data_IF_290672433456
#
_entry.id   IF_290672433456
#
_cell.length_a   1.000
_cell.length_b   1.000
_cell.length_c   1.000
_cell.angle_alpha   90.00
_cell.angle_beta   90.00
_cell.angle_gamma   90.00
#
_symmetry.space_group_name_H-M   'P 1'
#
loop_
_entity.id
_entity.type
_entity.pdbx_description
1 polymer ?
#
# COMPACT_ATOMS: atom_id res chain seq x y z
N UNK A 1 7.64 -18.58 7.36
CA UNK A 1 8.17 -17.27 6.75
C UNK A 1 9.20 -17.24 6.22
N UNK A 2 9.40 -17.43 4.99
CA UNK A 2 10.93 -17.08 4.00
C UNK A 2 11.63 -15.71 5.26
N UNK A 3 12.86 -15.61 4.41
CA UNK A 3 13.83 -14.93 4.69
C UNK A 3 13.48 -13.63 4.50
N UNK A 4 12.44 -13.01 5.09
CA UNK A 4 11.68 -11.47 4.85
C UNK A 4 12.92 -10.62 5.67
N UNK A 5 13.24 -9.37 4.73
CA UNK A 5 14.65 -8.63 5.53
C UNK A 5 14.00 -7.54 6.33
N UNK A 6 12.22 -7.28 5.82
CA UNK A 6 11.57 -6.04 6.55
C UNK A 6 10.41 -6.31 5.89
N UNK A 7 9.53 -5.52 6.81
CA UNK A 7 8.00 -5.08 6.22
C UNK A 7 7.63 -3.45 6.30
N UNK A 8 7.05 -2.91 5.52
CA UNK A 8 7.02 -1.81 4.91
C UNK A 8 5.50 -1.81 5.68
N UNK A 9 5.59 -0.04 5.74
CA UNK A 9 4.52 -0.22 6.96
C UNK A 9 3.60 1.62 6.69
N UNK A 10 2.75 2.18 6.87
CA UNK A 10 2.07 3.42 7.28
C UNK A 10 2.70 3.86 8.55
N UNK A 11 3.23 5.46 8.32
CA UNK A 11 3.74 5.68 9.93
C UNK A 11 2.49 5.80 11.03
N UNK A 12 1.91 5.35 10.72
CA UNK A 12 0.45 5.76 11.70
C UNK A 12 0.45 4.48 12.82
N UNK A 13 0.41 4.55 13.70
CA UNK A 13 0.90 4.30 15.33
C UNK A 13 0.07 2.82 14.98
N UNK A 14 -1.43 2.67 14.44
CA UNK A 14 -2.14 1.64 14.53
C UNK A 14 -1.24 0.84 13.64
N UNK A 15 -0.91 0.90 12.20
CA UNK A 15 -0.22 -0.12 11.46
C UNK A 15 1.30 -0.34 11.75
N UNK A 16 1.81 0.28 12.76
CA UNK A 16 3.11 -0.05 12.83
C UNK A 16 3.10 -1.26 14.60
N UNK A 17 2.13 -1.18 14.59
CA UNK A 17 1.66 -2.38 16.08
C UNK A 17 1.51 -3.47 15.42
N UNK A 18 0.25 -2.98 14.24
CA UNK A 18 0.35 -4.44 14.02
C UNK A 18 0.99 -5.35 13.45
N UNK A 19 2.28 -4.26 12.85
CA UNK A 19 3.53 -4.58 12.02
C UNK A 19 4.47 -5.41 13.21
N UNK A 20 4.29 -4.85 14.55
CA UNK A 20 4.89 -5.50 15.30
C UNK A 20 4.58 -6.81 15.95
N UNK A 21 3.42 -6.80 16.27
CA UNK A 21 2.58 -8.11 16.11
C UNK A 21 2.70 -9.51 15.15
N UNK A 22 2.61 -8.82 14.00
CA UNK A 22 2.44 -10.23 12.61
C UNK A 22 3.56 -10.13 12.75
N UNK A 23 5.06 -9.38 12.59
CA UNK A 23 6.11 -9.82 12.40
C UNK A 23 7.23 -9.48 13.25
N UNK A 24 6.83 -10.03 14.51
CA UNK A 24 7.93 -9.86 15.42
C UNK A 24 9.32 -9.66 15.25
N UNK A 25 10.14 -8.62 15.83
CA UNK A 25 11.64 -8.55 14.88
C UNK A 25 12.18 -8.33 13.47
N UNK A 26 11.20 -8.15 12.46
CA UNK A 26 10.91 -7.78 11.47
C UNK A 26 11.01 -6.29 11.83
N UNK A 27 12.62 -5.98 10.95
CA UNK A 27 12.75 -4.10 11.06
C UNK A 27 11.56 -3.74 9.88
N UNK A 28 10.84 -2.90 10.72
CA UNK A 28 9.76 -1.75 10.05
C UNK A 28 10.44 -0.40 8.81
N UNK A 29 9.96 -0.46 7.72
CA UNK A 29 10.19 0.66 7.06
C UNK A 29 9.00 1.79 6.38
N UNK A 30 8.97 2.36 7.12
CA UNK A 30 7.79 3.59 7.13
C UNK A 30 7.68 3.98 5.48
N UNK A 31 6.50 3.75 5.44
CA UNK A 31 5.85 5.02 3.87
C UNK A 31 4.98 6.12 4.52
N UNK A 32 5.97 7.35 3.84
CA UNK A 32 5.05 8.64 4.69
C UNK A 32 3.86 8.44 4.13
N UNK A 33 4.15 8.32 2.61
CA UNK A 33 2.89 9.00 1.17
C UNK A 33 1.82 7.88 1.95
N UNK A 34 1.91 6.88 2.45
CA UNK A 34 0.69 5.45 2.70
C UNK A 34 0.15 5.95 4.02
N UNK A 35 -0.06 6.88 4.66
CA UNK A 35 -0.52 7.21 5.70
C UNK A 35 -2.39 7.21 4.93
N UNK A 36 -3.19 7.71 6.01
CA UNK A 36 -4.51 7.06 5.57
C UNK A 36 -5.19 8.86 4.99
N UNK A 37 -6.31 8.48 4.35
CA UNK A 37 -7.10 9.31 3.28
C UNK A 37 -7.20 10.36 4.87
N UNK A 38 -6.87 11.57 4.14
CA UNK A 38 -6.88 13.02 4.71
C UNK A 38 -8.77 13.35 4.90
N UNK A 39 -9.09 13.08 5.88
CA UNK A 39 -11.27 12.63 5.99
C UNK A 39 -11.47 14.84 6.37
N UNK A 40 -10.58 15.53 6.44
CA UNK A 40 -11.00 16.76 6.57
C UNK A 40 -11.83 17.15 7.83
N UNK A 41 -12.80 17.80 7.45
CA UNK A 41 -13.88 18.15 8.69
C UNK A 41 -14.98 16.77 8.74
N UNK A 42 -14.72 15.77 8.05
CA UNK A 42 -15.46 14.56 8.77
C UNK A 42 -14.14 13.76 9.32
N UNK A 43 -13.35 13.98 9.55
CA UNK A 43 -12.38 13.52 10.44
C UNK A 43 -12.98 12.98 11.85
N UNK A 44 -12.54 11.34 12.39
CA UNK A 44 -13.19 11.02 13.59
C UNK A 44 -15.26 10.99 13.58
N UNK A 45 -15.79 11.31 12.70
CA UNK A 45 -17.11 11.04 12.84
C UNK A 45 -17.68 9.90 11.89
N UNK A 46 -18.83 8.98 12.53
CA UNK A 46 -19.47 8.21 12.01
C UNK A 46 -20.63 8.54 10.91
N UNK A 47 -21.21 7.28 10.14
CA UNK A 47 -22.55 7.86 9.47
C UNK A 47 -23.30 8.12 10.03
N UNK A 48 -23.80 8.18 10.96
CA UNK A 48 -24.97 8.78 11.77
C UNK A 48 -24.73 9.79 11.62
N UNK A 49 -23.02 10.58 12.23
CA UNK A 49 -23.45 11.87 12.61
C UNK A 49 -22.89 12.79 11.58
N UNK A 50 -22.81 12.55 10.18
CA UNK A 50 -22.71 12.45 8.53
C UNK A 50 -23.64 12.94 8.37
N UNK A 51 -24.66 12.50 8.35
CA UNK A 51 -26.08 11.81 8.11
C UNK A 51 -27.17 13.51 8.06
N UNK A 52 -27.45 14.01 6.86
CA UNK A 52 -28.02 15.15 7.04
C UNK A 52 -26.91 16.41 6.44
N UNK A 53 -26.09 16.18 6.31
CA UNK A 53 -24.65 17.10 6.09
C UNK A 53 -24.63 17.33 4.49
N UNK A 54 -25.65 17.84 4.06
CA UNK A 54 -25.32 18.43 2.17
C UNK A 54 -23.82 18.18 1.85
N UNK A 55 -23.05 18.33 2.51
CA UNK A 55 -21.40 17.94 1.62
C UNK A 55 -21.35 16.44 1.97
N UNK A 56 -21.74 15.79 2.94
CA UNK A 56 -21.68 14.77 2.82
C UNK A 56 -22.60 13.52 1.78
N UNK A 57 -23.68 14.17 1.79
CA UNK A 57 -24.49 13.44 0.52
C UNK A 57 -23.68 14.12 -0.80
N UNK A 58 -23.52 15.41 -1.12
CA UNK A 58 -22.79 15.26 -2.61
C UNK A 58 -21.28 14.64 -2.80
N UNK A 59 -20.58 14.30 -1.32
CA UNK A 59 -19.39 13.15 -2.00
C UNK A 59 -20.30 11.73 -2.41
N UNK A 60 -21.34 11.10 -1.78
CA UNK A 60 -21.73 10.20 -1.70
C UNK A 60 -22.17 10.36 -3.42
N UNK A 61 -23.02 11.16 -3.46
CA UNK A 61 -23.36 11.36 -5.13
C UNK A 61 -22.56 11.17 -6.21
N UNK A 62 -21.27 11.58 -5.61
CA UNK A 62 -20.53 11.53 -6.57
C UNK A 62 -19.57 10.74 -6.66
N UNK A 63 -20.23 9.58 -5.85
CA UNK A 63 -18.88 7.92 -6.04
C UNK A 63 -18.04 8.08 -5.22
N UNK A 64 -18.24 9.13 -4.66
CA UNK A 64 -16.14 9.26 -3.36
C UNK A 64 -15.36 10.01 -4.54
N UNK A 65 -15.59 10.72 -5.36
CA UNK A 65 -14.56 11.15 -6.22
C UNK A 65 -14.23 12.91 -5.53
N UNK A 66 -15.04 13.33 -4.99
CA UNK A 66 -15.23 14.87 -4.80
C UNK A 66 -14.00 14.80 -3.83
N UNK A 67 -13.59 15.89 -3.43
CA UNK A 67 -12.42 15.81 -1.76
C UNK A 67 -13.19 15.78 -0.70
N UNK A 68 -13.03 15.74 0.31
CA UNK A 68 -13.48 15.71 1.69
C UNK A 68 -13.45 17.18 2.03
N UNK A 69 -14.38 18.43 2.77
CA UNK A 69 -14.01 19.32 2.98
C UNK A 69 -13.17 19.55 4.09
N UNK A 70 -12.05 20.17 3.29
CA UNK A 70 -10.62 20.68 4.24
C UNK A 70 -9.75 18.78 4.04
N UNK A 71 -10.02 18.41 3.42
CA UNK A 71 -9.34 17.17 3.57
C UNK A 71 -8.41 17.03 1.98
N UNK A 72 -8.86 15.31 1.87
CA UNK A 72 -7.76 14.86 0.44
C UNK A 72 -9.03 14.26 -0.77
N UNK A 73 -8.25 14.77 -1.70
CA UNK A 73 -9.57 14.07 -3.17
C UNK A 73 -9.07 12.56 -2.72
N UNK A 74 -9.85 11.38 -3.58
CA UNK A 74 -9.64 9.99 -4.08
C UNK A 74 -8.48 10.18 -4.77
N UNK A 75 -8.37 11.32 -5.70
CA UNK A 75 -7.21 11.09 -7.05
C UNK A 75 -5.78 11.37 -6.44
N UNK A 76 -5.91 12.53 -5.63
CA UNK A 76 -4.53 12.83 -4.63
C UNK A 76 -4.67 11.79 -3.82
N UNK A 77 -5.09 11.11 -2.88
CA UNK A 77 -4.93 9.75 -2.52
C UNK A 77 -4.44 8.68 -3.27
N UNK A 78 -4.86 8.34 -3.95
CA UNK A 78 -4.20 7.06 -5.02
C UNK A 78 -3.01 8.08 -5.95
N UNK A 79 -2.67 8.81 -6.37
CA UNK A 79 -1.02 9.71 -6.51
C UNK A 79 -0.37 9.12 -5.68
N UNK A 80 -0.57 9.93 -4.20
CA UNK A 80 -0.10 9.73 -3.47
C UNK A 80 0.51 8.40 -2.76
N UNK A 81 -0.43 7.40 -2.72
CA UNK A 81 -0.29 6.02 -2.84
C UNK A 81 0.73 5.18 -3.89
N UNK A 82 0.44 5.59 -4.94
CA UNK A 82 1.54 5.47 -6.16
C UNK A 82 3.17 5.44 -6.16
N UNK A 83 2.99 7.14 -5.44
CA UNK A 83 4.38 7.73 -5.21
C UNK A 83 4.65 6.86 -4.01
N UNK A 84 3.85 6.43 -2.85
CA UNK A 84 4.75 5.72 -2.06
C UNK A 84 5.69 4.38 -2.29
N UNK A 85 4.32 3.84 -3.52
CA UNK A 85 4.97 2.16 -3.80
C UNK A 85 5.87 2.45 -4.94
N UNK A 86 6.59 3.40 -5.63
CA UNK A 86 7.11 3.85 -6.18
C UNK A 86 8.77 3.33 -5.32
N UNK A 87 8.59 4.00 -4.16
CA UNK A 87 9.85 4.24 -2.99
C UNK A 87 9.77 3.00 -2.26
N UNK A 88 8.70 2.06 -2.38
CA UNK A 88 8.70 0.45 -1.87
C UNK A 88 9.92 -0.29 -2.91
N UNK A 89 9.39 0.00 -4.30
CA UNK A 89 9.68 -0.63 -5.51
C UNK A 89 11.05 -0.69 -5.35
N UNK A 90 11.67 1.00 -5.64
CA UNK A 90 13.37 1.36 -5.17
C UNK A 90 13.89 0.51 -4.24
N UNK A 91 13.08 0.57 -2.83
CA UNK A 91 13.84 -0.01 -1.78
C UNK A 91 14.02 -1.67 -1.69
N UNK A 92 13.09 -2.23 -2.81
CA UNK A 92 13.57 -3.85 -2.70
C UNK A 92 14.46 -4.06 -4.37
N UNK A 93 14.42 -3.26 -4.95
CA UNK A 93 15.67 -2.66 -6.25
C UNK A 93 16.89 -3.16 -5.15
N UNK A 94 16.86 -2.02 -4.93
CA UNK A 94 18.67 -1.74 -4.04
C UNK A 94 18.84 -3.00 -3.15
N UNK A 95 17.87 -3.63 -2.35
CA UNK A 95 17.83 -5.13 -1.87
C UNK A 95 18.18 -6.25 -2.53
N UNK A 96 17.71 -6.07 -3.66
CA UNK A 96 17.99 -7.67 -4.58
C UNK A 96 19.59 -7.10 -5.04
N UNK A 97 19.82 -5.94 -4.93
CA UNK A 97 21.67 -5.69 -5.76
C UNK A 97 21.90 -6.07 -4.78
N UNK A 98 21.72 -6.06 -3.56
CA UNK A 98 23.17 -6.21 -1.93
C UNK A 98 22.91 -7.14 -2.19
N UNK A 99 21.95 -8.18 -2.62
CA UNK A 99 21.75 -10.09 -2.72
C UNK A 99 22.27 -10.94 -3.32
N UNK A 100 22.44 -9.95 -4.47
CA UNK A 100 23.74 -10.66 -6.00
C UNK A 100 24.90 -10.65 -5.21
N UNK A 101 25.25 -11.75 -5.96
CA UNK A 101 26.13 -12.41 -5.85
C UNK A 101 27.53 -11.50 -5.96
N UNK A 102 28.95 -11.17 -5.20
CA UNK A 102 29.18 -10.04 -6.09
C UNK A 102 30.47 -10.31 -6.70
N UNK A 103 30.64 -11.99 -7.23
CA UNK A 103 31.09 -12.31 -8.21
C UNK A 103 30.53 -11.84 -9.55
N UNK A 104 29.02 -12.13 -9.67
CA UNK A 104 28.47 -11.45 -10.95
C UNK A 104 28.04 -10.06 -11.27
N UNK A 105 28.94 -9.06 -10.47
CA UNK A 105 28.98 -7.33 -10.67
C UNK A 105 30.13 -7.55 -11.86
N UNK A 106 30.79 -8.59 -12.24
CA UNK A 106 31.83 -8.88 -13.28
C UNK A 106 31.23 -9.58 -14.53
N UNK A 107 30.48 -9.89 -14.60
CA UNK A 107 29.77 -10.95 -15.65
C UNK A 107 28.84 -10.34 -16.15
N UNK A 108 27.81 -9.94 -17.34
CA UNK A 108 27.04 -9.57 -17.81
C UNK A 108 25.82 -11.00 -17.45
N UNK A 109 26.52 -12.17 -17.20
CA UNK A 109 25.72 -13.34 -17.20
C UNK A 109 24.75 -13.42 -16.41
N UNK A 110 23.66 -13.57 -16.82
CA UNK A 110 22.24 -13.37 -16.31
C UNK A 110 22.47 -14.57 -15.00
N UNK A 111 22.89 -13.67 -13.36
CA UNK A 111 22.71 -14.19 -12.36
C UNK A 111 21.07 -14.44 -11.90
N UNK A 112 20.78 -15.79 -12.20
CA UNK A 112 19.00 -15.88 -11.93
C UNK A 112 18.97 -15.53 -10.34
N UNK A 113 18.31 -14.12 -10.35
CA UNK A 113 17.60 -14.26 -8.61
C UNK A 113 16.97 -15.39 -8.58
N UNK A 114 17.18 -16.82 -7.66
CA UNK A 114 16.80 -18.16 -8.11
C UNK A 114 15.18 -17.88 -7.21
N UNK A 115 15.07 -16.87 -6.08
CA UNK A 115 13.72 -16.77 -5.47
C UNK A 115 13.26 -15.13 -4.94
N UNK A 116 11.60 -15.12 -4.94
CA UNK A 116 10.97 -14.02 -4.91
C UNK A 116 11.49 -13.30 -3.77
N UNK A 117 11.91 -12.47 -3.41
CA UNK A 117 11.75 -11.67 -2.43
C UNK A 117 10.94 -11.46 -1.41
N UNK A 118 10.16 -12.44 -0.39
CA UNK A 118 9.15 -11.71 0.53
C UNK A 118 8.68 -10.74 0.86
N UNK A 119 8.35 -9.91 1.02
CA UNK A 119 7.90 -8.77 1.75
C UNK A 119 6.79 -8.52 2.14
N UNK A 120 6.49 -7.70 3.23
CA UNK A 120 5.09 -7.64 3.48
C UNK A 120 4.29 -6.11 3.66
N UNK A 121 3.41 -5.43 3.80
CA UNK A 121 3.01 -4.22 4.36
C UNK A 121 1.80 -4.52 5.27
N UNK A 122 2.12 -3.44 6.01
CA UNK A 122 0.77 -3.07 7.04
C UNK A 122 0.22 -1.94 6.74
N UNK A 123 -0.68 -1.24 5.55
CA UNK A 123 -1.21 -0.37 4.99
C UNK A 123 -2.99 -0.08 5.88
N UNK A 124 -3.34 0.68 5.52
CA UNK A 124 -4.75 1.05 5.76
C UNK A 124 -5.75 0.19 4.35
N UNK A 125 -6.84 -0.04 4.49
CA UNK A 125 -7.80 0.08 3.50
C UNK A 125 -8.12 0.62 2.27
N UNK A 126 -7.57 2.21 2.71
CA UNK A 126 -8.14 2.83 1.52
C UNK A 126 -6.72 2.63 0.42
N UNK A 127 -5.50 2.67 1.21
CA UNK A 127 -4.21 2.41 0.67
C UNK A 127 -3.93 1.11 -0.34
N UNK A 128 -4.80 0.07 0.43
CA UNK A 128 -5.14 -1.16 -0.28
C UNK A 128 -5.79 -0.79 -1.75
N UNK A 129 -7.58 -0.28 -1.78
CA UNK A 129 -8.10 0.15 -2.69
C UNK A 129 -7.31 0.74 -3.60
N UNK A 130 -6.34 1.89 -3.37
CA UNK A 130 -5.68 2.87 -4.05
C UNK A 130 -4.46 2.14 -4.92
N UNK A 131 -3.67 1.52 -4.61
CA UNK A 131 -2.63 0.40 -4.91
C UNK A 131 -3.46 -0.54 -5.95
N UNK A 132 -4.15 -1.08 -5.89
CA UNK A 132 -5.01 -2.04 -6.41
C UNK A 132 -5.65 -1.85 -7.50
N UNK A 133 -6.19 -0.71 -7.42
CA UNK A 133 -7.37 0.06 -8.82
C UNK A 133 -6.58 0.51 -9.49
N UNK A 134 -5.02 0.93 -9.10
CA UNK A 134 -4.28 1.57 -9.80
C UNK A 134 -3.28 0.39 -10.83
N UNK A 135 -2.81 -0.17 -10.38
CA UNK A 135 -1.60 -1.43 -10.25
C UNK A 135 -2.69 -2.71 -11.35
N UNK A 136 -3.74 -3.36 -11.32
CA UNK A 136 -5.12 -4.12 -11.03
C UNK A 136 -5.79 -3.82 -12.11
N UNK A 137 -6.21 -2.75 -12.07
CA UNK A 137 -7.20 -1.94 -12.84
C UNK A 137 -8.40 -2.20 -11.95
N UNK A 138 -9.83 -1.85 -12.68
CA UNK A 138 -11.11 -2.49 -11.73
C UNK A 138 -11.43 -0.96 -11.00
N UNK A 139 -12.90 -1.18 -10.43
CA UNK A 139 -13.32 0.01 -9.26
C UNK A 139 -12.52 -0.20 -8.25
N UNK A 140 -12.18 0.92 -7.89
CA UNK A 140 -11.68 1.53 -6.50
C UNK A 140 -12.35 0.82 -5.35
N UNK A 141 -13.74 0.54 -5.19
CA UNK A 141 -14.34 0.23 -3.95
C UNK A 141 -14.14 -1.98 -4.26
N UNK A 142 -13.89 -2.66 -5.08
CA UNK A 142 -13.93 -3.69 -5.44
C UNK A 142 -12.75 -4.27 -4.40
N UNK A 143 -11.68 -3.69 -4.29
CA UNK A 143 -10.60 -4.09 -3.65
C UNK A 143 -10.88 -3.62 -1.77
N UNK A 144 -12.32 -3.47 -1.41
CA UNK A 144 -12.52 -3.26 0.16
C UNK A 144 -11.67 -4.58 0.95
N UNK A 145 -11.21 -4.07 1.99
CA UNK A 145 -11.27 -5.16 2.96
C UNK A 145 -11.34 -4.78 4.47
N UNK A 146 -11.93 -6.03 5.35
CA UNK A 146 -12.21 -5.72 6.17
C UNK A 146 -10.64 -5.47 7.25
N UNK A 147 -10.87 -5.06 8.45
CA UNK A 147 -9.59 -5.44 9.69
C UNK A 147 -9.31 -6.46 9.23
N UNK A 148 -8.24 -7.44 9.37
CA UNK A 148 -7.33 -8.34 9.48
C UNK A 148 -7.59 -9.06 8.14
N UNK A 149 -7.92 -8.65 6.92
CA UNK A 149 -7.69 -8.98 5.84
C UNK A 149 -6.59 -8.44 4.58
N UNK A 150 -6.22 -9.32 3.74
CA UNK A 150 -5.09 -8.28 3.01
C UNK A 150 -5.22 -9.29 1.81
N UNK A 151 -4.12 -9.18 0.80
CA UNK A 151 -4.03 -9.79 -0.25
C UNK A 151 -2.28 -9.99 -0.60
N UNK A 152 -2.77 -10.94 -1.21
CA UNK A 152 -1.09 -12.03 -1.51
C UNK A 152 -0.83 -11.34 -3.13
N UNK A 153 0.00 -10.76 -3.30
CA UNK A 153 0.37 -9.98 -4.32
C UNK A 153 1.97 -10.50 -5.08
N UNK A 154 2.08 -10.63 -6.50
CA UNK A 154 3.32 -10.87 -7.33
C UNK A 154 3.61 -9.46 -7.28
N UNK A 155 5.16 -8.76 -7.05
CA UNK A 155 5.60 -7.88 -7.99
C UNK A 155 6.41 -8.03 -8.93
N UNK A 156 6.03 -7.25 -10.43
CA UNK A 156 7.16 -7.41 -11.21
C UNK A 156 8.19 -6.08 -11.05
N UNK A 157 9.16 -6.24 -10.86
CA UNK A 157 10.26 -5.04 -10.87
C UNK A 157 10.47 -4.03 -11.93
N UNK A 158 10.77 -5.02 -12.72
CA UNK A 158 10.90 -4.68 -14.31
C UNK A 158 9.65 -4.53 -15.31
N UNK A 159 8.29 -4.75 -15.14
CA UNK A 159 7.49 -4.21 -16.10
C UNK A 159 6.61 -3.34 -15.12
N UNK A 160 7.10 -2.91 -13.93
CA UNK A 160 6.39 -2.09 -12.69
C UNK A 160 4.25 -2.55 -12.38
N UNK A 161 4.21 -4.04 -12.63
CA UNK A 161 3.31 -4.89 -12.44
C UNK A 161 3.10 -5.42 -11.13
N UNK A 162 1.89 -5.09 -10.61
CA UNK A 162 1.29 -5.66 -9.69
C UNK A 162 0.41 -7.11 -10.01
N UNK A 163 0.64 -8.12 -9.80
CA UNK A 163 -0.53 -9.50 -10.26
C UNK A 163 -1.15 -10.00 -9.01
N UNK A 164 -2.78 -10.08 -8.74
CA UNK A 164 -3.45 -10.37 -7.74
C UNK A 164 -3.23 -11.14 -7.73
N UNK A 165 -2.56 -12.38 -6.25
CA UNK A 165 -3.38 -13.73 -6.31
C UNK A 165 -4.73 -13.92 -5.12
N UNK A 166 -4.60 -13.53 -4.15
CA UNK A 166 -5.84 -14.27 -3.47
C UNK A 166 -5.68 -13.14 -2.59
N UNK A 167 -6.77 -13.12 -2.29
CA UNK A 167 -7.22 -12.81 -1.14
C UNK A 167 -7.18 -12.89 0.19
N UNK A 168 -6.56 -12.98 1.56
CA UNK A 168 -5.96 -13.39 2.93
C UNK A 168 -6.45 -12.86 4.05
#
# INVERSE_FOLDING_TARGET
>A
TGDMPYVFVSPMLRCRQTAEILFPQIPQIEIDPWREMDFGEFEGKNYAQLNGDPRYQAWIDSGGTLAFPGGESREAFIARCVDGMELVMEQIRQQLAYRACPKCRETEDNCMIQEPLPVAAVVHGGTIMALLSHYCGGDYFSYQVKNDEGYHLRLSLQENKMELKEKV
#
